data_IF_888380359600
#
_entry.id   IF_888380359600
#
_cell.length_a   1.000
_cell.length_b   1.000
_cell.length_c   1.000
_cell.angle_alpha   90.00
_cell.angle_beta   90.00
_cell.angle_gamma   90.00
#
_symmetry.space_group_name_H-M   'P 1'
#
loop_
_entity.id
_entity.type
_entity.pdbx_description
1 polymer ?
#
# COMPACT_ATOMS: atom_id res chain seq x y z
N UNK A 1 7.89 -37.36 -53.16
CA UNK A 1 7.88 -35.87 -53.01
C UNK A 1 7.07 -35.81 -51.90
N UNK A 2 7.42 -36.07 -50.91
CA UNK A 2 8.10 -35.62 -49.40
C UNK A 2 6.99 -34.72 -48.28
N UNK A 3 7.58 -35.23 -47.28
CA UNK A 3 6.61 -35.42 -46.28
C UNK A 3 5.98 -33.98 -45.68
N UNK A 4 4.61 -33.62 -45.27
CA UNK A 4 4.61 -32.61 -44.25
C UNK A 4 5.22 -33.07 -42.96
N UNK A 5 6.20 -32.21 -43.11
CA UNK A 5 7.10 -32.16 -41.49
C UNK A 5 7.53 -30.77 -40.68
N UNK A 6 5.59 -30.48 -40.26
CA UNK A 6 5.46 -29.03 -39.75
C UNK A 6 4.53 -29.43 -38.57
N UNK A 7 5.44 -30.14 -37.64
CA UNK A 7 4.61 -30.29 -36.12
C UNK A 7 5.46 -31.08 -35.00
N UNK A 8 6.60 -30.52 -35.08
CA UNK A 8 6.91 -30.81 -33.38
C UNK A 8 8.59 -30.06 -32.96
N UNK A 9 8.45 -28.89 -33.29
CA UNK A 9 9.50 -28.48 -32.27
C UNK A 9 9.59 -27.05 -31.67
N UNK A 10 8.07 -26.73 -30.91
CA UNK A 10 8.00 -26.06 -29.98
C UNK A 10 9.10 -25.85 -28.98
N UNK A 11 9.60 -24.85 -29.09
CA UNK A 11 10.76 -24.81 -28.08
C UNK A 11 9.85 -24.03 -26.58
N UNK A 12 9.52 -25.26 -26.17
CA UNK A 12 8.55 -25.80 -25.24
C UNK A 12 8.79 -24.90 -23.70
N UNK A 13 10.34 -24.65 -23.76
CA UNK A 13 10.77 -24.06 -22.37
C UNK A 13 10.53 -22.41 -22.55
N UNK A 14 11.03 -21.48 -23.96
CA UNK A 14 10.72 -20.20 -24.16
C UNK A 14 9.13 -19.76 -23.72
N UNK A 15 8.36 -20.94 -24.03
CA UNK A 15 6.85 -20.76 -24.14
C UNK A 15 6.64 -20.62 -22.51
N UNK A 16 7.31 -21.46 -22.04
CA UNK A 16 7.04 -21.66 -20.23
C UNK A 16 7.36 -20.96 -20.00
N UNK A 17 8.70 -19.92 -20.09
CA UNK A 17 9.26 -18.70 -19.36
C UNK A 17 8.54 -17.53 -19.29
N UNK A 18 7.69 -17.25 -20.94
CA UNK A 18 6.87 -15.99 -20.72
C UNK A 18 5.50 -16.29 -20.25
N UNK A 19 4.92 -17.83 -20.03
CA UNK A 19 4.13 -17.84 -19.36
C UNK A 19 3.81 -17.87 -17.75
N UNK A 20 5.27 -17.63 -17.06
CA UNK A 20 5.39 -17.56 -16.25
C UNK A 20 5.80 -15.73 -15.91
N UNK A 21 6.19 -15.51 -16.45
CA UNK A 21 6.77 -14.02 -16.75
C UNK A 21 5.57 -13.47 -16.70
N UNK A 22 4.93 -14.25 -17.34
CA UNK A 22 3.10 -13.11 -17.54
C UNK A 22 1.88 -13.30 -15.62
N UNK A 23 2.28 -14.39 -15.60
CA UNK A 23 1.99 -14.75 -14.15
C UNK A 23 2.14 -14.13 -13.07
N UNK A 24 3.41 -13.74 -13.06
CA UNK A 24 4.42 -13.67 -12.03
C UNK A 24 4.40 -11.57 -12.23
N UNK A 25 3.92 -10.98 -13.60
CA UNK A 25 3.94 -9.95 -13.35
C UNK A 25 2.16 -9.52 -13.52
N UNK A 26 0.91 -9.96 -13.08
CA UNK A 26 0.02 -9.88 -12.77
C UNK A 26 -0.11 -10.08 -11.23
N UNK A 27 0.62 -11.32 -10.24
CA UNK A 27 0.51 -11.23 -8.95
C UNK A 27 1.60 -10.17 -8.41
N UNK A 28 2.87 -10.05 -9.01
CA UNK A 28 3.42 -8.67 -8.68
C UNK A 28 2.02 -6.95 -8.65
N UNK A 29 2.05 -7.15 -9.82
CA UNK A 29 0.28 -5.84 -9.80
C UNK A 29 -0.36 -5.78 -8.47
N UNK A 30 -1.21 -7.33 -8.51
CA UNK A 30 -1.85 -7.40 -7.51
C UNK A 30 -1.35 -7.16 -6.02
N UNK A 31 -0.16 -7.12 -5.70
CA UNK A 31 0.70 -7.31 -4.60
C UNK A 31 0.86 -5.39 -4.29
N UNK A 32 1.16 -5.31 -5.10
CA UNK A 32 1.40 -3.32 -5.35
C UNK A 32 -0.36 -2.69 -4.69
N UNK A 33 -1.04 -3.32 -5.06
CA UNK A 33 -2.55 -2.77 -5.24
C UNK A 33 -2.72 -2.74 -4.36
N UNK A 34 -2.41 -4.21 -3.76
CA UNK A 34 -3.27 -4.55 -2.00
C UNK A 34 -2.10 -3.77 -0.71
N UNK A 35 -0.99 -3.39 -1.50
CA UNK A 35 -0.01 -2.98 -0.46
C UNK A 35 -0.51 -1.39 -0.51
N UNK A 36 -0.84 -0.93 -1.68
CA UNK A 36 -1.72 0.44 -2.04
C UNK A 36 -2.57 0.67 -0.77
N UNK A 37 -4.04 -0.25 -0.59
CA UNK A 37 -5.11 -0.26 -0.11
C UNK A 37 -4.59 -0.42 1.29
N UNK A 38 -3.83 -1.08 1.77
CA UNK A 38 -3.13 -1.27 3.34
C UNK A 38 -3.06 -0.06 3.84
N UNK A 39 -1.73 0.79 3.13
CA UNK A 39 -1.17 2.13 3.36
C UNK A 39 -2.16 3.02 3.29
N UNK A 40 -3.09 2.61 2.66
CA UNK A 40 -4.50 3.92 2.48
C UNK A 40 -4.90 3.68 3.87
N UNK A 41 -5.49 2.75 4.36
CA UNK A 41 -6.29 2.46 5.34
C UNK A 41 -5.62 2.53 6.72
N UNK A 42 -4.14 2.45 6.54
CA UNK A 42 -3.44 2.57 7.82
C UNK A 42 -3.25 4.61 8.23
N UNK A 43 -2.76 4.81 6.91
CA UNK A 43 -3.00 6.27 6.72
C UNK A 43 -4.43 7.07 7.79
N UNK A 44 -5.75 6.25 7.20
CA UNK A 44 -6.79 6.57 7.21
C UNK A 44 -6.76 6.69 9.09
N UNK A 45 -6.87 5.64 9.88
CA UNK A 45 -6.50 5.10 10.98
C UNK A 45 -5.87 6.26 12.06
N UNK A 46 -4.51 6.36 11.26
CA UNK A 46 -3.35 7.30 12.56
C UNK A 46 -4.24 8.60 12.20
N UNK A 47 -4.74 9.08 11.09
CA UNK A 47 -5.26 10.55 10.95
C UNK A 47 -6.41 10.39 11.96
N UNK A 48 -7.44 9.39 12.20
CA UNK A 48 -8.49 9.00 12.73
C UNK A 48 -7.92 9.22 14.36
N UNK A 49 -6.95 8.70 14.55
CA UNK A 49 -6.24 8.96 16.26
C UNK A 49 -5.87 10.13 16.50
N UNK A 50 -4.66 10.74 15.34
CA UNK A 50 -4.68 11.79 15.55
C UNK A 50 -5.71 12.70 15.85
N UNK A 51 -6.55 12.71 15.41
CA UNK A 51 -8.06 13.53 15.60
C UNK A 51 -8.58 13.35 16.84
N UNK A 52 -9.12 12.26 17.48
CA UNK A 52 -9.56 11.88 18.88
C UNK A 52 -7.66 12.56 19.72
N UNK A 53 -6.29 12.50 19.75
CA UNK A 53 -5.59 13.16 20.74
C UNK A 53 -5.92 14.58 20.71
N UNK A 54 -5.95 14.72 19.25
CA UNK A 54 -6.70 16.46 19.45
C UNK A 54 -7.51 17.05 20.18
N UNK A 55 -8.70 15.89 20.00
CA UNK A 55 -9.93 16.06 21.18
C UNK A 55 -9.38 16.15 22.59
N UNK A 56 -8.70 15.49 22.93
CA UNK A 56 -8.41 15.22 24.31
C UNK A 56 -7.79 16.64 25.06
N UNK A 57 -7.27 17.15 23.98
CA UNK A 57 -6.66 18.58 24.75
C UNK A 57 -7.84 19.48 25.27
N UNK A 58 -9.28 19.49 24.87
CA UNK A 58 -10.41 20.24 25.83
C UNK A 58 -10.00 19.39 27.20
N UNK A 59 -9.81 18.32 27.03
CA UNK A 59 -10.53 17.37 28.47
C UNK A 59 -8.94 17.40 29.44
N UNK A 60 -7.83 17.63 29.03
CA UNK A 60 -6.76 17.46 29.94
C UNK A 60 -6.29 18.48 30.90
N UNK A 61 -5.98 18.66 31.87
CA UNK A 61 -6.10 19.76 32.95
C UNK A 61 -4.61 20.44 32.83
N UNK A 62 -3.44 19.99 32.43
CA UNK A 62 -2.47 20.05 33.01
C UNK A 62 -1.88 20.69 31.37
N UNK A 63 -1.08 21.92 31.79
CA UNK A 63 -0.70 22.74 30.96
C UNK A 63 0.34 22.21 29.47
N UNK A 64 1.23 21.47 30.63
CA UNK A 64 2.15 20.70 30.04
C UNK A 64 1.57 19.39 29.31
N UNK A 65 0.49 18.32 30.20
CA UNK A 65 -0.25 17.32 29.16
C UNK A 65 -0.77 17.93 27.84
N UNK A 66 -1.63 19.08 27.77
CA UNK A 66 -2.04 19.81 25.95
C UNK A 66 -0.74 20.44 25.45
N UNK A 67 0.29 20.86 25.84
CA UNK A 67 1.32 20.59 24.49
C UNK A 67 1.64 19.39 24.33
N UNK A 68 1.85 18.55 25.27
CA UNK A 68 2.52 16.92 24.46
C UNK A 68 1.04 16.74 23.84
N UNK A 69 -0.12 16.54 23.97
CA UNK A 69 -1.45 16.08 23.43
C UNK A 69 -0.53 16.63 21.86
N UNK A 70 -0.88 18.03 21.94
CA UNK A 70 -1.12 18.81 20.56
C UNK A 70 -0.15 17.96 19.67
N UNK A 71 0.75 18.48 20.34
CA UNK A 71 3.16 17.59 19.27
C UNK A 71 1.73 16.17 19.06
N UNK A 72 2.01 15.15 19.91
CA UNK A 72 1.35 13.78 19.67
C UNK A 72 -0.16 13.90 18.68
N UNK A 73 -0.68 14.87 18.64
CA UNK A 73 -1.93 14.91 17.80
C UNK A 73 -1.01 15.39 16.18
N UNK A 74 -0.68 16.66 16.36
CA UNK A 74 -0.26 17.36 15.29
C UNK A 74 0.92 16.45 13.97
N UNK A 75 1.73 15.18 15.05
CA UNK A 75 2.59 14.20 14.52
C UNK A 75 1.55 13.34 13.88
N UNK A 76 0.77 12.55 14.50
CA UNK A 76 0.02 11.62 14.01
C UNK A 76 -1.08 11.84 13.01
N UNK A 77 -1.37 13.50 12.86
CA UNK A 77 -2.18 13.55 11.91
C UNK A 77 -1.13 13.97 10.43
N UNK A 78 0.20 14.33 10.77
CA UNK A 78 1.24 14.75 9.51
C UNK A 78 1.50 13.03 8.74
N UNK A 79 1.38 12.36 9.86
CA UNK A 79 2.29 10.85 9.83
C UNK A 79 0.91 10.31 8.89
N UNK A 80 -0.38 10.15 9.29
CA UNK A 80 -1.60 9.51 8.67
C UNK A 80 -1.95 10.32 7.65
N UNK A 81 -2.31 11.78 7.54
CA UNK A 81 -2.85 12.40 6.03
C UNK A 81 -1.43 12.42 5.10
N UNK A 82 -0.43 12.33 5.83
CA UNK A 82 0.58 12.19 4.69
C UNK A 82 0.63 10.94 3.94
N UNK A 83 0.35 9.66 4.54
CA UNK A 83 0.00 8.17 3.67
C UNK A 83 -1.22 8.25 3.38
N UNK A 84 -1.89 8.96 3.68
CA UNK A 84 -3.42 8.94 2.83
C UNK A 84 -3.18 9.73 1.57
N UNK A 85 -2.98 10.41 1.46
CA UNK A 85 -2.13 11.53 0.38
C UNK A 85 -2.08 11.13 -0.84
N UNK A 86 -0.27 10.03 -0.34
CA UNK A 86 0.12 9.65 -0.99
C UNK A 86 0.06 8.47 -1.67
N UNK A 87 -1.17 7.54 -0.56
CA UNK A 87 -1.36 6.22 -1.21
C UNK A 87 -2.30 6.83 -2.16
N UNK A 88 -3.24 7.67 -2.18
CA UNK A 88 -4.21 8.17 -3.60
C UNK A 88 -3.49 8.46 -4.56
N UNK A 89 -2.31 8.84 -4.88
CA UNK A 89 -1.31 9.09 -5.38
C UNK A 89 -0.72 7.61 -6.78
#
# INVERSE_FOLDING_TARGET
>A
MEKPEDLGNYRTGTDLLHLLDFLNMDAEQQAKLKAAEINYALGVFLLFFGVLVLIAIFFTPTPIGKKTNLVAGLVLCGIGGGMALLAQR
#
